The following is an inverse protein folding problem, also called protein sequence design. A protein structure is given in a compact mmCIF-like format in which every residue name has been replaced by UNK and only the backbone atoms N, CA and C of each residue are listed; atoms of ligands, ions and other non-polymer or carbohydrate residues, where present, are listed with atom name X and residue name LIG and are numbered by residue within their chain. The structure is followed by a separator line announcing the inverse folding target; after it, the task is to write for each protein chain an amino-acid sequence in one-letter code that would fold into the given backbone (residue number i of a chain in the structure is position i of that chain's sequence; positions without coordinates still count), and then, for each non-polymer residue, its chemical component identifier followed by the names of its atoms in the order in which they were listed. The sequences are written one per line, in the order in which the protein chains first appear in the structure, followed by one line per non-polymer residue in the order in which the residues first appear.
data_IF_565138360936
#
_entry.id   IF_565138360936
#
_cell.length_a   1.000
_cell.length_b   1.000
_cell.length_c   1.000
_cell.angle_alpha   90.00
_cell.angle_beta   90.00
_cell.angle_gamma   90.00
#
_symmetry.space_group_name_H-M   'P 1'
#
loop_
_entity.id
_entity.type
_entity.pdbx_description
1 polymer ?
#
# COMPACT_ATOMS: atom_id res chain seq x y z
N UNK A 1 8.73 -14.03 0.69
CA UNK A 1 9.38 -12.55 -0.15
C UNK A 1 8.24 -12.62 -1.14
N UNK A 2 7.80 -11.25 -1.56
CA UNK A 2 6.49 -10.84 -2.64
C UNK A 2 7.89 -10.80 -3.90
N UNK A 3 7.13 -11.24 -5.08
CA UNK A 3 7.77 -11.58 -6.15
C UNK A 3 6.85 -10.61 -6.91
N UNK A 4 7.33 -9.77 -8.16
CA UNK A 4 6.86 -8.92 -9.27
C UNK A 4 6.26 -9.81 -10.12
N UNK A 5 5.30 -10.34 -10.61
CA UNK A 5 4.79 -10.74 -11.88
C UNK A 5 6.04 -11.04 -12.79
N UNK A 6 6.54 -11.67 -13.53
CA UNK A 6 7.26 -11.72 -15.10
C UNK A 6 9.14 -11.15 -14.47
N UNK A 7 9.02 -10.62 -13.34
CA UNK A 7 10.49 -10.91 -12.63
C UNK A 7 11.60 -11.97 -12.79
N UNK A 8 12.63 -11.47 -12.44
CA UNK A 8 13.49 -12.42 -12.31
C UNK A 8 14.54 -12.94 -11.21
N UNK A 9 13.95 -12.90 -9.81
CA UNK A 9 14.25 -13.30 -8.95
C UNK A 9 15.49 -14.09 -8.57
N UNK A 10 16.77 -13.96 -7.82
CA UNK A 10 17.25 -14.48 -6.78
C UNK A 10 17.27 -15.46 -5.98
N UNK A 11 16.87 -16.74 -5.55
CA UNK A 11 16.56 -17.38 -4.42
C UNK A 11 18.00 -18.13 -3.79
N UNK A 12 18.02 -17.86 -2.50
CA UNK A 12 19.31 -18.50 -1.76
C UNK A 12 18.39 -19.60 -1.32
N UNK A 13 19.58 -20.53 -1.13
CA UNK A 13 19.20 -21.74 -0.39
C UNK A 13 20.12 -22.44 0.26
N UNK A 14 19.89 -22.98 1.07
CA UNK A 14 21.09 -23.37 2.44
C UNK A 14 21.00 -25.20 2.58
N UNK A 15 21.92 -25.64 2.31
CA UNK A 15 21.95 -27.16 2.17
C UNK A 15 22.85 -27.55 3.23
N UNK A 16 22.33 -28.58 3.95
CA UNK A 16 23.44 -29.07 5.25
C UNK A 16 23.43 -30.70 4.75
N UNK A 17 24.86 -31.34 5.71
CA UNK A 17 24.97 -32.81 5.45
C UNK A 17 23.64 -33.08 6.15
N UNK A 18 23.23 -34.61 5.34
CA UNK A 18 22.22 -35.47 5.59
C UNK A 18 22.77 -36.22 7.19
N UNK A 19 23.73 -36.57 6.88
CA UNK A 19 24.65 -37.09 8.25
C UNK A 19 24.37 -36.63 9.47
N UNK A 20 24.48 -35.28 9.80
CA UNK A 20 24.61 -34.15 11.01
C UNK A 20 23.20 -32.96 10.92
N UNK A 21 22.99 -32.91 9.62
CA UNK A 21 21.35 -31.82 9.62
C UNK A 21 22.55 -30.21 10.05
N UNK A 22 23.42 -29.98 10.35
CA UNK A 22 24.40 -29.17 10.32
C UNK A 22 25.56 -28.47 9.65
N UNK A 23 26.13 -29.29 9.25
CA UNK A 23 27.27 -28.51 8.64
C UNK A 23 26.92 -28.62 7.18
N UNK A 24 27.69 -27.87 6.80
CA UNK A 24 27.32 -26.85 5.34
C UNK A 24 27.58 -27.98 3.68
N UNK A 25 26.43 -28.34 3.39
CA UNK A 25 26.48 -29.92 1.89
C UNK A 25 27.15 -28.71 1.00
N UNK A 26 28.78 -28.55 0.97
CA UNK A 26 29.41 -28.16 0.04
C UNK A 26 29.80 -28.99 -1.39
N UNK A 27 29.85 -28.11 -2.71
CA UNK A 27 29.84 -28.83 -3.53
C UNK A 27 28.60 -30.06 -4.54
N UNK A 28 27.77 -29.46 -3.46
CA UNK A 28 26.88 -30.32 -3.94
C UNK A 28 26.06 -29.74 -5.31
N UNK A 29 24.98 -30.51 -6.56
CA UNK A 29 24.17 -29.69 -7.50
C UNK A 29 22.98 -30.02 -6.94
N UNK A 30 22.45 -29.02 -6.03
CA UNK A 30 20.88 -28.95 -5.83
C UNK A 30 20.25 -28.79 -7.02
N UNK A 31 18.93 -29.90 -7.35
CA UNK A 31 17.95 -29.98 -8.39
C UNK A 31 16.70 -28.96 -8.08
N UNK A 32 16.27 -27.66 -8.51
CA UNK A 32 15.91 -27.04 -7.82
C UNK A 32 14.36 -27.22 -9.18
N UNK A 33 13.10 -27.31 -8.74
CA UNK A 33 11.78 -27.51 -8.87
C UNK A 33 11.03 -26.66 -8.17
N UNK A 34 9.51 -25.97 -9.40
CA UNK A 34 8.71 -25.24 -8.62
C UNK A 34 7.72 -25.73 -9.52
N UNK A 35 6.86 -24.83 -8.38
CA UNK A 35 5.04 -25.33 -8.33
C UNK A 35 4.54 -24.45 -8.72
N UNK A 36 3.66 -23.76 -9.91
CA UNK A 36 2.94 -22.16 -10.58
C UNK A 36 1.65 -22.29 -9.93
N UNK A 37 1.25 -21.32 -9.04
CA UNK A 37 -0.07 -21.52 -8.81
C UNK A 37 -0.69 -22.46 -8.29
N UNK A 38 -0.29 -23.37 -7.92
CA UNK A 38 -0.53 -24.71 -7.22
C UNK A 38 -0.91 -25.87 -8.32
N UNK A 39 -0.10 -25.80 -9.33
CA UNK A 39 0.45 -26.80 -10.42
C UNK A 39 1.63 -27.52 -10.20
N UNK A 40 1.50 -28.83 -10.77
CA UNK A 40 2.55 -29.19 -11.20
C UNK A 40 3.85 -29.01 -10.80
N UNK A 41 4.84 -29.95 -9.79
CA UNK A 41 6.36 -28.85 -9.54
C UNK A 41 6.89 -30.06 -11.02
N UNK A 42 7.67 -28.99 -11.53
CA UNK A 42 8.64 -29.03 -13.09
C UNK A 42 10.02 -28.40 -12.41
N UNK A 43 10.58 -28.73 -13.12
CA UNK A 43 12.23 -28.41 -12.87
C UNK A 43 12.72 -26.95 -13.52
N UNK A 44 12.93 -25.70 -12.51
CA UNK A 44 13.44 -24.64 -12.53
C UNK A 44 14.21 -24.63 -13.59
N UNK A 45 14.40 -23.48 -14.58
CA UNK A 45 14.94 -23.27 -15.77
C UNK A 45 16.76 -23.35 -15.88
N UNK A 46 16.78 -22.38 -14.31
CA UNK A 46 18.40 -22.61 -14.41
C UNK A 46 18.96 -23.59 -13.19
N UNK A 47 18.24 -24.60 -13.37
CA UNK A 47 18.66 -25.55 -12.08
C UNK A 47 19.70 -26.93 -12.90
N UNK A 48 20.92 -27.43 -12.30
CA UNK A 48 20.76 -27.29 -10.55
C UNK A 48 21.58 -25.75 -10.34
N UNK A 49 21.26 -25.71 -9.16
CA UNK A 49 21.74 -23.95 -8.33
C UNK A 49 22.75 -23.84 -8.06
N UNK A 50 23.56 -23.21 -8.35
CA UNK A 50 24.96 -22.74 -8.46
C UNK A 50 25.45 -22.11 -6.79
N UNK A 51 26.28 -22.72 -6.56
CA UNK A 51 26.94 -22.99 -4.88
C UNK A 51 27.92 -21.11 -4.77
N UNK A 52 27.85 -20.56 -4.15
CA UNK A 52 27.78 -19.22 -3.42
C UNK A 52 29.32 -19.55 -2.53
N UNK A 53 28.96 -20.02 -1.05
CA UNK A 53 30.31 -20.65 -0.21
C UNK A 53 29.42 -21.36 1.08
N UNK A 54 29.95 -22.06 1.79
CA UNK A 54 29.50 -22.42 2.84
C UNK A 54 28.11 -23.50 2.99
N UNK A 55 27.84 -23.90 1.84
CA UNK A 55 26.57 -24.66 1.95
C UNK A 55 25.31 -23.39 1.28
N UNK A 56 25.70 -22.64 1.06
CA UNK A 56 24.37 -21.57 0.45
C UNK A 56 24.85 -21.70 -1.10
N UNK A 57 23.64 -21.72 -1.50
CA UNK A 57 23.40 -21.88 -2.99
C UNK A 57 22.33 -20.67 -3.75
N UNK A 58 22.50 -20.61 -4.90
CA UNK A 58 21.80 -19.58 -5.68
C UNK A 58 21.29 -20.14 -6.94
N UNK A 59 19.81 -19.74 -6.97
CA UNK A 59 19.19 -20.27 -8.71
C UNK A 59 18.38 -19.14 -9.20
N UNK A 60 18.76 -18.69 -9.89
CA UNK A 60 17.96 -17.42 -10.79
C UNK A 60 16.74 -17.78 -11.43
N UNK A 61 15.45 -17.10 -11.20
CA UNK A 61 14.29 -17.48 -12.00
C UNK A 61 14.24 -16.61 -12.85
N UNK A 62 13.31 -17.59 -13.71
CA UNK A 62 13.22 -16.74 -15.14
C UNK A 62 12.10 -16.10 -15.03
N UNK A 63 11.37 -15.26 -16.20
CA UNK A 63 10.47 -14.27 -16.11
C UNK A 63 9.32 -15.16 -16.58
N UNK A 64 9.33 -15.91 -17.26
CA UNK A 64 8.25 -17.28 -17.45
C UNK A 64 7.77 -17.81 -16.37
N UNK A 65 8.83 -17.93 -15.81
CA UNK A 65 8.39 -18.68 -14.27
C UNK A 65 7.69 -18.35 -13.25
N UNK A 66 8.00 -16.68 -13.24
CA UNK A 66 6.76 -15.51 -12.28
C UNK A 66 6.12 -15.21 -13.12
N UNK A 67 5.91 -15.38 -14.45
CA UNK A 67 4.76 -14.93 -15.48
C UNK A 67 3.36 -15.56 -14.49
N UNK A 68 3.10 -15.71 -13.46
CA UNK A 68 1.52 -16.27 -12.88
C UNK A 68 1.48 -15.27 -11.49
N UNK A 69 -0.10 -14.78 -11.15
CA UNK A 69 -0.13 -14.60 -10.50
C UNK A 69 -0.27 -16.14 -9.36
N UNK A 70 -0.44 -15.27 -7.74
CA UNK A 70 -0.62 -16.18 -6.50
C UNK A 70 0.73 -17.15 -6.61
N UNK A 71 0.65 -18.36 -5.43
CA UNK A 71 2.36 -18.84 -4.90
C UNK A 71 2.94 -19.58 -5.79
N UNK A 72 4.07 -19.26 -5.88
CA UNK A 72 4.93 -20.30 -6.30
C UNK A 72 5.62 -21.36 -5.08
N UNK A 73 5.74 -22.06 -5.32
CA UNK A 73 6.36 -23.01 -4.19
C UNK A 73 7.73 -24.03 -5.23
N UNK A 74 8.86 -23.26 -3.90
CA UNK A 74 10.00 -24.28 -4.66
C UNK A 74 10.68 -25.33 -3.70
N UNK A 75 11.05 -25.86 -3.86
CA UNK A 75 11.33 -27.04 -3.29
C UNK A 75 12.83 -27.70 -4.37
N UNK A 76 13.99 -27.83 -3.48
CA UNK A 76 15.05 -28.53 -4.04
C UNK A 76 15.82 -30.04 -3.40
N UNK A 77 16.46 -30.44 -3.60
CA UNK A 77 16.67 -31.37 -3.15
C UNK A 77 17.94 -31.89 -3.88
N UNK A 78 19.46 -32.65 -3.26
CA UNK A 78 20.40 -33.40 -3.97
C UNK A 78 19.77 -34.94 -4.24
N UNK A 79 20.30 -35.40 -5.19
CA UNK A 79 20.06 -36.90 -5.87
C UNK A 79 20.43 -37.27 -6.98
N UNK A 80 20.74 -38.19 -7.38
CA UNK A 80 21.62 -38.70 -8.30
C UNK A 80 20.42 -39.56 -9.19
N UNK A 81 19.07 -40.15 -8.68
CA UNK A 81 18.55 -40.92 -8.84
C UNK A 81 16.62 -39.70 -9.36
N UNK A 82 16.73 -38.37 -9.20
CA UNK A 82 15.71 -37.87 -9.17
C UNK A 82 14.64 -38.36 -8.55
N UNK A 83 14.31 -38.77 -7.59
CA UNK A 83 13.35 -38.99 -6.43
C UNK A 83 13.50 -37.70 -4.76
N UNK A 84 12.64 -36.99 -5.08
CA UNK A 84 12.48 -36.42 -3.89
C UNK A 84 12.48 -37.65 -2.25
N UNK A 85 12.23 -38.38 -2.46
CA UNK A 85 11.96 -39.52 -1.48
C UNK A 85 13.06 -40.48 -1.08
N UNK A 86 14.16 -40.47 -0.66
CA UNK A 86 15.04 -41.15 0.38
C UNK A 86 16.34 -40.01 0.54
N UNK A 87 16.23 -39.56 2.16
CA UNK A 87 17.15 -39.57 2.90
C UNK A 87 18.04 -37.43 2.94
N UNK A 88 17.28 -37.11 1.91
CA UNK A 88 18.13 -35.80 1.55
C UNK A 88 17.60 -34.49 2.72
N UNK A 89 18.41 -33.35 2.59
CA UNK A 89 17.89 -32.22 3.02
C UNK A 89 16.96 -31.59 2.15
N UNK A 90 15.68 -31.45 2.09
CA UNK A 90 14.81 -30.90 1.87
C UNK A 90 14.71 -29.77 2.09
N UNK A 91 14.68 -28.70 1.13
CA UNK A 91 14.57 -27.17 0.89
C UNK A 91 12.85 -26.91 0.24
N UNK A 92 12.61 -26.39 1.21
CA UNK A 92 10.86 -25.64 0.84
C UNK A 92 10.63 -24.31 1.19
N UNK A 93 10.15 -23.47 0.17
CA UNK A 93 9.95 -22.04 0.47
C UNK A 93 8.82 -21.18 -0.68
N UNK A 94 7.88 -20.81 -0.17
CA UNK A 94 6.67 -20.74 -0.73
C UNK A 94 7.34 -18.62 -0.84
N UNK A 95 6.56 -18.82 -2.48
CA UNK A 95 6.74 -17.17 -2.19
C UNK A 95 5.59 -16.64 -3.18
N UNK A 96 4.79 -15.04 -2.95
CA UNK A 96 3.53 -14.71 -3.51
C UNK A 96 3.82 -13.89 -4.30
N UNK A 97 3.87 -14.51 -5.88
CA UNK A 97 3.54 -13.48 -6.83
C UNK A 97 2.62 -13.16 -7.05
N UNK A 98 3.09 -11.69 -7.88
CA UNK A 98 1.40 -10.58 -7.58
C UNK A 98 2.10 -9.42 -8.68
N UNK A 99 1.55 -9.32 -9.85
CA UNK A 99 0.43 -8.37 -10.76
C UNK A 99 0.35 -6.59 -10.41
N UNK A 100 0.23 -7.42 -9.10
CA UNK A 100 -0.19 -6.12 -8.06
C UNK A 100 0.95 -5.28 -7.92
N UNK A 101 0.24 -3.80 -7.76
CA UNK A 101 1.36 -2.95 -7.49
C UNK A 101 1.59 -2.65 -5.73
N UNK A 102 2.57 -3.55 -5.00
CA UNK A 102 2.45 -3.19 -3.92
C UNK A 102 2.76 -1.73 -3.50
N UNK A 103 1.48 -1.08 -2.61
CA UNK A 103 1.22 0.17 -2.55
C UNK A 103 2.88 1.04 -1.68
N UNK A 104 3.69 1.10 -2.72
CA UNK A 104 4.41 1.73 -2.72
C UNK A 104 4.43 3.26 -2.09
N UNK A 105 4.69 4.00 -0.98
CA UNK A 105 4.30 5.39 -1.13
C UNK A 105 5.79 5.82 -0.84
N UNK A 106 5.91 6.51 -2.39
CA UNK A 106 7.21 7.61 -2.79
C UNK A 106 6.88 8.60 -1.77
N UNK A 107 8.44 9.47 -1.13
CA UNK A 107 8.65 10.56 -0.57
C UNK A 107 7.31 11.89 -1.20
N UNK A 108 7.40 11.90 -2.18
CA UNK A 108 6.40 12.75 -3.11
C UNK A 108 4.62 12.24 -3.04
N UNK A 109 4.92 11.29 -3.19
CA UNK A 109 3.19 10.63 -2.54
C UNK A 109 2.76 10.97 -1.39
N UNK A 110 3.64 10.27 -0.35
CA UNK A 110 3.98 10.63 0.86
C UNK A 110 3.51 12.47 1.39
N UNK A 111 4.06 12.46 0.55
CA UNK A 111 4.38 14.81 0.87
C UNK A 111 3.04 14.60 0.05
N UNK A 112 2.85 14.73 -1.14
CA UNK A 112 1.32 14.72 -1.93
C UNK A 112 0.33 14.73 -0.95
N UNK A 113 -0.06 13.83 0.06
CA UNK A 113 -1.01 12.97 0.60
C UNK A 113 -1.18 14.05 1.77
N UNK A 114 0.12 14.21 2.73
CA UNK A 114 0.10 14.67 3.52
C UNK A 114 -0.20 16.20 3.43
N UNK A 115 0.20 16.80 1.87
CA UNK A 115 -0.35 18.16 2.00
C UNK A 115 -1.83 18.56 1.33
N UNK A 116 -2.56 17.40 0.57
CA UNK A 116 -3.61 17.14 0.56
C UNK A 116 -4.47 17.09 1.54
N UNK A 117 -3.94 16.32 3.31
CA UNK A 117 -4.45 16.25 4.08
C UNK A 117 -4.33 17.76 5.36
N UNK A 118 -3.23 18.12 4.86
CA UNK A 118 -3.19 19.86 5.43
C UNK A 118 -3.72 20.50 4.83
N UNK A 119 -4.25 20.27 3.48
CA UNK A 119 -4.75 21.54 2.62
C UNK A 119 -6.42 20.72 1.88
N UNK A 120 -7.01 20.39 3.03
CA UNK A 120 -7.89 20.26 2.80
C UNK A 120 -9.02 21.40 2.51
N UNK A 121 -8.93 21.98 0.95
CA UNK A 121 -8.95 22.83 0.02
C UNK A 121 -10.67 23.61 0.43
N UNK A 122 -10.63 24.98 0.15
CA UNK A 122 -12.32 25.27 0.55
C UNK A 122 -13.12 24.83 -0.59
N UNK A 123 -12.60 24.54 -2.14
CA UNK A 123 -13.16 23.55 -2.72
C UNK A 123 -13.99 22.27 -2.74
N UNK A 124 -12.48 21.47 -1.96
CA UNK A 124 -12.73 20.60 -1.80
C UNK A 124 -13.47 20.15 -0.76
N UNK A 125 -13.79 21.31 0.53
CA UNK A 125 -14.76 20.78 1.39
C UNK A 125 -15.73 20.83 0.87
N UNK A 126 -16.39 22.17 0.33
CA UNK A 126 -17.87 22.35 -0.41
C UNK A 126 -18.07 21.65 -1.47
N UNK A 127 -17.69 20.67 -1.84
CA UNK A 127 -17.66 19.23 -2.77
C UNK A 127 -18.00 17.87 -1.94
N UNK A 128 -17.10 18.03 -0.42
CA UNK A 128 -17.29 17.05 0.40
C UNK A 128 -18.94 16.44 0.86
N UNK A 129 -19.49 15.28 0.38
CA UNK A 129 -20.27 14.58 1.21
C UNK A 129 -20.17 14.06 2.29
N UNK A 130 -19.52 14.43 3.17
CA UNK A 130 -19.44 13.94 4.51
C UNK A 130 -19.85 15.28 5.44
N UNK A 131 -20.94 15.10 5.64
CA UNK A 131 -22.24 16.14 6.52
C UNK A 131 -21.40 16.96 7.96
N UNK A 132 -20.66 16.49 8.41
CA UNK A 132 -20.56 16.88 9.08
C UNK A 132 -19.12 18.47 8.50
N UNK A 133 -18.37 18.17 7.35
CA UNK A 133 -18.08 18.96 6.74
C UNK A 133 -18.30 20.26 6.38
N UNK A 134 -19.75 20.45 6.08
CA UNK A 134 -20.44 21.80 5.59
C UNK A 134 -21.19 22.17 6.64
N UNK A 135 -21.81 21.77 7.78
CA UNK A 135 -22.19 22.12 9.16
C UNK A 135 -21.92 23.78 9.49
N UNK A 136 -23.15 24.38 9.75
CA UNK A 136 -22.79 25.93 10.38
C UNK A 136 -22.15 25.79 11.45
N UNK A 137 -21.87 25.27 12.07
CA UNK A 137 -21.02 24.78 13.39
C UNK A 137 -19.98 24.47 12.91
N UNK A 138 -18.99 23.75 11.90
CA UNK A 138 -17.89 23.48 11.53
C UNK A 138 -16.60 24.70 11.45
N UNK A 139 -15.69 24.56 11.20
CA UNK A 139 -14.48 25.04 11.40
C UNK A 139 -14.70 26.34 9.73
N UNK A 140 -14.71 25.34 8.78
CA UNK A 140 -15.80 26.04 7.44
C UNK A 140 -16.82 27.21 7.36
N UNK A 141 -17.49 26.57 8.33
CA UNK A 141 -18.87 27.68 8.49
C UNK A 141 -18.80 28.49 9.13
N UNK A 142 -17.56 28.84 10.18
CA UNK A 142 -17.11 29.56 10.67
C UNK A 142 -16.44 30.75 10.54
N UNK A 143 -15.31 30.21 9.03
CA UNK A 143 -14.92 30.48 8.04
C UNK A 143 -15.76 31.60 7.36
N UNK A 144 -16.38 31.00 6.64
CA UNK A 144 -17.94 31.89 6.18
C UNK A 144 -18.56 32.72 6.75
N UNK A 145 -18.96 32.77 7.93
CA UNK A 145 -19.69 33.51 8.61
C UNK A 145 -18.21 34.87 8.96
N UNK A 146 -17.04 34.62 8.94
CA UNK A 146 -16.41 35.70 9.08
C UNK A 146 -15.46 36.11 7.82
N UNK A 147 -15.50 35.62 6.80
CA UNK A 147 -14.74 36.37 6.11
C UNK A 147 -15.72 36.20 4.55
N UNK A 148 -16.36 35.11 4.22
CA UNK A 148 -16.62 35.22 2.82
C UNK A 148 -17.92 36.36 2.80
N UNK A 149 -18.92 35.89 3.39
CA UNK A 149 -20.20 37.13 3.38
C UNK A 149 -21.38 36.71 4.56
N UNK A 150 -22.08 37.37 5.05
CA UNK A 150 -23.55 36.75 5.42
C UNK A 150 -24.83 38.03 4.59
N UNK A 151 -25.52 37.64 4.07
CA UNK A 151 -26.66 38.12 3.11
C UNK A 151 -27.99 37.94 3.85
N UNK A 152 -28.52 39.13 4.56
CA UNK A 152 -29.79 39.17 4.92
C UNK A 152 -31.07 39.40 3.77
N UNK A 153 -31.85 38.16 4.40
CA UNK A 153 -33.02 37.78 3.45
C UNK A 153 -34.11 37.61 4.27
N UNK A 154 -35.19 38.83 4.13
CA UNK A 154 -35.95 38.43 5.27
C UNK A 154 -35.62 38.58 6.47
N UNK A 155 -35.97 37.84 7.41
CA UNK A 155 -35.76 37.26 9.08
C UNK A 155 -34.81 36.00 9.12
N UNK A 156 -34.32 35.64 8.01
CA UNK A 156 -32.55 34.98 7.91
C UNK A 156 -31.85 35.58 7.69
N UNK A 157 -30.37 35.47 8.30
CA UNK A 157 -29.52 36.06 7.70
C UNK A 157 -28.54 34.59 7.05
N UNK A 158 -28.41 34.41 5.44
CA UNK A 158 -27.79 33.58 4.51
C UNK A 158 -26.13 34.03 4.81
N UNK A 159 -25.48 32.35 5.04
CA UNK A 159 -24.45 32.13 5.20
C UNK A 159 -23.49 32.17 3.79
N UNK A 160 -22.78 32.39 3.16
CA UNK A 160 -22.71 32.15 1.85
C UNK A 160 -21.32 30.97 1.67
N UNK A 161 -21.26 30.64 0.90
CA UNK A 161 -20.34 29.46 0.43
C UNK A 161 -19.39 30.78 -0.22
N UNK A 162 -18.09 30.40 -0.89
CA UNK A 162 -16.77 30.98 -1.46
C UNK A 162 -17.48 31.98 -2.36
N UNK A 163 -18.45 31.29 -3.39
CA UNK A 163 -18.75 31.70 -4.45
C UNK A 163 -19.83 33.24 -4.65
N UNK A 164 -19.92 33.34 -3.22
CA UNK A 164 -20.95 34.32 -3.03
C UNK A 164 -22.27 34.59 -3.35
N UNK A 165 -22.58 33.50 -3.71
CA UNK A 165 -23.78 32.87 -4.95
C UNK A 165 -24.45 31.99 -3.56
N UNK A 166 -24.11 30.78 -4.03
CA UNK A 166 -24.63 29.73 -2.84
C UNK A 166 -24.78 29.71 -1.14
N UNK A 167 -26.05 29.31 -0.97
CA UNK A 167 -25.93 28.86 0.66
C UNK A 167 -25.29 28.38 1.23
N UNK A 168 -24.55 27.99 1.88
CA UNK A 168 -24.41 27.02 3.01
C UNK A 168 -25.13 26.82 3.62
N UNK A 169 -25.78 27.91 4.83
CA UNK A 169 -26.71 27.50 5.93
C UNK A 169 -27.66 28.88 6.20
N UNK A 170 -28.66 29.22 7.17
CA UNK A 170 -29.39 30.10 7.44
C UNK A 170 -29.60 30.11 8.82
N UNK A 171 -29.41 31.79 9.41
CA UNK A 171 -29.58 31.42 11.08
C UNK A 171 -30.69 32.48 10.93
N UNK A 172 -31.76 32.17 12.00
CA UNK A 172 -32.84 33.38 12.62
C UNK A 172 -32.31 34.18 12.81
N UNK A 173 -32.81 36.07 12.35
CA UNK A 173 -32.62 37.06 13.31
C UNK A 173 -33.78 37.44 13.84
N UNK A 174 -33.83 37.66 14.64
CA UNK A 174 -34.42 37.49 15.97
C UNK A 174 -35.19 39.21 15.95
N UNK A 175 -36.53 39.37 16.20
CA UNK A 175 -37.06 40.55 16.25
C UNK A 175 -36.64 41.96 17.37
N UNK A 176 -35.89 41.67 18.30
CA UNK A 176 -35.72 42.30 19.20
C UNK A 176 -35.19 43.23 19.16
N UNK A 177 -35.54 44.54 20.32
CA UNK A 177 -34.69 45.86 20.47
C UNK A 177 -33.21 45.50 21.25
N UNK A 178 -32.19 44.94 19.72
CA UNK A 178 -31.49 44.59 20.34
C UNK A 178 -30.27 45.91 20.23
N UNK A 179 -29.57 46.23 21.41
CA UNK A 179 -28.77 47.45 21.76
C UNK A 179 -27.41 47.29 20.46
N UNK A 180 -27.22 48.20 19.55
CA UNK A 180 -26.14 48.44 18.72
C UNK A 180 -24.98 48.39 19.38
N UNK A 181 -23.75 47.48 18.52
CA UNK A 181 -21.98 47.73 19.24
C UNK A 181 -22.33 49.01 18.06
N UNK A 182 -21.88 50.13 19.45
CA UNK A 182 -21.79 51.60 18.97
C UNK A 182 -20.00 52.03 18.71
N UNK A 183 -19.41 51.21 19.44
CA UNK A 183 -17.97 51.47 19.37
C UNK A 183 -17.13 49.94 19.90
N UNK A 184 -15.68 49.88 19.06
CA UNK A 184 -14.37 48.92 19.06
C UNK A 184 -13.41 49.42 19.55
N UNK A 185 -13.04 48.86 20.55
CA UNK A 185 -11.19 49.15 20.76
C UNK A 185 -10.63 48.11 20.92
N UNK A 186 -9.55 47.78 20.05
CA UNK A 186 -8.66 46.74 19.67
C UNK A 186 -7.47 47.20 20.72
N UNK A 187 -6.93 46.51 21.33
CA UNK A 187 -5.52 46.69 22.21
C UNK A 187 -4.50 45.99 20.90
#
# INVERSE_FOLDING_TARGET
MIIKNGATPTLILYFVSTADYYTAAEGVAPVVEISKAGGAFAAATNSPATEISDGFYKIALTATETNTDGIIAVRAYVDASGSPDSDYSIWIDTHEVTSGVPILIDDTTAAALMDRMARRHVADIESSSDGDTLDLESLYGLLCKMVVGTQRTGSSLEILKTDKETVLGTQTVGTGSGDPITSVVSN
#
